data_IF_429925099380
#
_entry.id   IF_429925099380
#
_cell.length_a   1.000
_cell.length_b   1.000
_cell.length_c   1.000
_cell.angle_alpha   90.00
_cell.angle_beta   90.00
_cell.angle_gamma   90.00
#
_symmetry.space_group_name_H-M   'P 1'
#
loop_
_entity.id
_entity.type
_entity.pdbx_description
1 polymer ?
#
# COMPACT_ATOMS: atom_id res chain seq x y z
N UNK A 1 14.56 -6.27 11.70
CA UNK A 1 13.90 -6.86 11.95
C UNK A 1 12.06 -6.33 11.58
N UNK A 2 11.57 -6.27 10.50
CA UNK A 2 10.24 -6.00 10.20
C UNK A 2 9.36 -6.84 10.82
N UNK A 3 8.19 -5.83 12.14
CA UNK A 3 7.06 -6.30 12.49
C UNK A 3 6.28 -6.76 11.77
N UNK A 4 6.05 -8.22 11.80
CA UNK A 4 5.26 -8.77 10.55
C UNK A 4 5.60 -9.19 9.11
N UNK A 5 6.52 -9.18 9.15
CA UNK A 5 7.29 -9.54 7.83
C UNK A 5 8.45 -10.22 8.64
N UNK A 6 8.36 -11.87 7.68
CA UNK A 6 9.29 -12.95 7.90
C UNK A 6 10.33 -12.86 6.57
N UNK A 7 11.73 -12.58 6.62
CA UNK A 7 12.50 -12.48 5.97
C UNK A 7 13.23 -13.84 5.91
N UNK A 8 12.86 -14.80 5.24
CA UNK A 8 13.59 -16.53 5.41
C UNK A 8 14.84 -15.89 4.20
N UNK A 9 15.64 -15.82 4.71
CA UNK A 9 17.09 -15.69 3.66
C UNK A 9 17.31 -16.72 2.73
N UNK A 10 17.25 -16.47 1.52
CA UNK A 10 17.91 -17.82 1.01
C UNK A 10 18.89 -17.89 1.18
N UNK A 11 19.52 -18.83 1.85
CA UNK A 11 21.12 -19.40 2.14
C UNK A 11 21.63 -18.57 3.61
N UNK A 12 21.33 -19.56 4.00
CA UNK A 12 22.44 -19.45 5.32
C UNK A 12 23.71 -20.18 4.05
N UNK A 13 25.22 -20.38 4.70
CA UNK A 13 26.09 -20.98 3.99
C UNK A 13 25.90 -22.00 3.74
N UNK A 14 25.07 -23.02 3.34
CA UNK A 14 25.10 -24.50 3.11
C UNK A 14 23.99 -24.75 1.98
N UNK A 15 23.29 -23.22 1.35
CA UNK A 15 22.50 -23.65 -0.35
C UNK A 15 21.46 -23.95 -0.12
N UNK A 16 20.58 -24.48 0.69
CA UNK A 16 19.28 -24.97 0.82
C UNK A 16 18.06 -24.47 0.44
N UNK A 17 17.36 -24.92 -0.86
CA UNK A 17 15.90 -24.33 -0.70
C UNK A 17 15.40 -23.45 0.80
N UNK A 18 14.62 -22.50 0.31
CA UNK A 18 13.72 -22.05 1.82
C UNK A 18 12.55 -23.18 2.40
N UNK A 19 12.18 -24.19 1.31
CA UNK A 19 11.27 -25.23 1.57
C UNK A 19 12.22 -26.00 2.02
N UNK A 20 12.96 -26.33 1.28
CA UNK A 20 13.72 -27.84 2.44
C UNK A 20 14.10 -27.43 3.70
N UNK A 21 14.43 -26.30 3.99
CA UNK A 21 14.96 -25.85 5.69
C UNK A 21 13.63 -26.00 6.23
N UNK A 22 12.49 -25.71 5.51
CA UNK A 22 11.18 -25.81 5.96
C UNK A 22 10.72 -27.04 6.46
N UNK A 23 10.86 -28.49 5.37
CA UNK A 23 10.85 -29.62 5.46
C UNK A 23 9.19 -29.85 5.02
N UNK A 24 9.04 -29.01 4.16
CA UNK A 24 7.34 -28.67 3.83
C UNK A 24 7.14 -29.34 2.26
N UNK A 25 6.16 -29.87 1.58
CA UNK A 25 5.96 -30.33 0.86
C UNK A 25 5.21 -29.12 0.17
N UNK A 26 5.36 -28.54 -1.33
CA UNK A 26 5.26 -27.06 -1.89
C UNK A 26 4.62 -27.87 -3.29
N UNK A 27 3.12 -27.35 -3.57
CA UNK A 27 2.42 -27.51 -4.66
C UNK A 27 2.21 -26.29 -4.80
N UNK A 28 2.32 -26.02 -6.21
CA UNK A 28 1.90 -24.29 -6.83
C UNK A 28 0.61 -24.67 -7.92
N UNK A 29 -0.60 -23.95 -7.18
CA UNK A 29 -1.80 -23.64 -7.95
C UNK A 29 -1.78 -22.43 -8.15
N UNK A 30 -2.18 -22.45 -9.56
CA UNK A 30 -2.25 -21.15 -10.76
C UNK A 30 -4.11 -20.61 -10.65
N UNK A 31 -4.53 -19.88 -9.93
CA UNK A 31 -5.92 -19.05 -10.08
C UNK A 31 -5.85 -17.77 -10.69
N UNK A 32 -6.18 -17.94 -12.12
CA UNK A 32 -6.21 -16.66 -12.62
C UNK A 32 -5.03 -16.06 -12.78
N UNK A 33 -4.83 -14.78 -12.23
CA UNK A 33 -3.36 -14.12 -12.47
C UNK A 33 -2.70 -14.10 -11.29
N UNK A 34 -3.15 -14.72 -10.47
CA UNK A 34 -2.41 -15.02 -8.80
C UNK A 34 -1.97 -16.78 -8.90
N UNK A 35 -0.77 -16.84 -8.58
CA UNK A 35 0.46 -17.76 -7.87
C UNK A 35 -0.05 -18.13 -6.69
N UNK A 36 -0.57 -19.48 -6.22
CA UNK A 36 -0.91 -20.03 -4.82
C UNK A 36 0.40 -20.94 -4.66
N UNK A 37 1.12 -20.74 -3.55
CA UNK A 37 1.66 -22.07 -2.95
C UNK A 37 1.13 -22.75 -1.59
N UNK A 38 0.45 -23.90 -1.73
CA UNK A 38 0.03 -24.54 -1.06
C UNK A 38 1.24 -25.37 -0.31
N UNK A 39 1.42 -24.91 0.88
CA UNK A 39 2.40 -25.87 1.72
C UNK A 39 1.56 -26.89 2.41
N UNK A 40 2.26 -28.43 2.64
CA UNK A 40 1.69 -29.12 3.54
C UNK A 40 2.83 -30.01 3.81
N UNK A 41 3.05 -29.76 5.95
CA UNK A 41 3.73 -30.65 6.56
C UNK A 41 3.93 -29.53 8.22
N UNK A 42 4.95 -29.19 8.41
CA UNK A 42 5.24 -28.97 9.95
C UNK A 42 5.69 -27.59 9.70
N UNK A 43 4.53 -26.34 10.21
CA UNK A 43 4.27 -25.18 9.85
C UNK A 43 5.26 -24.66 11.37
N UNK A 44 6.13 -23.33 11.02
CA UNK A 44 6.53 -22.59 12.13
C UNK A 44 5.24 -22.08 13.00
N UNK A 45 5.61 -22.31 14.36
CA UNK A 45 4.14 -21.53 15.28
C UNK A 45 4.41 -20.21 15.13
N UNK A 46 5.24 -19.40 14.64
CA UNK A 46 5.07 -17.98 14.39
C UNK A 46 4.65 -17.45 13.21
N UNK A 47 3.99 -18.63 12.39
CA UNK A 47 2.93 -18.13 11.18
C UNK A 47 1.60 -17.44 11.57
N UNK A 48 1.15 -16.36 10.99
CA UNK A 48 0.24 -15.91 11.06
C UNK A 48 -0.50 -15.90 9.60
N UNK A 49 -2.17 -15.54 9.14
CA UNK A 49 -2.86 -15.03 8.61
C UNK A 49 -2.37 -13.64 8.33
N UNK A 50 -2.46 -13.49 7.16
CA UNK A 50 -1.61 -11.91 6.75
C UNK A 50 -0.27 -11.34 6.93
N UNK A 51 0.89 -12.44 7.50
CA UNK A 51 2.29 -12.29 7.39
C UNK A 51 2.66 -12.97 5.97
N UNK A 52 3.45 -11.57 5.89
CA UNK A 52 4.82 -11.41 4.54
C UNK A 52 5.51 -12.05 5.13
N UNK A 53 6.13 -12.91 3.68
CA UNK A 53 6.94 -13.80 4.08
C UNK A 53 8.42 -13.74 2.55
N UNK A 54 9.46 -12.86 2.73
CA UNK A 54 10.61 -12.59 1.67
C UNK A 54 11.44 -13.33 1.58
N UNK A 55 11.99 -13.82 0.39
CA UNK A 55 13.49 -14.49 0.18
C UNK A 55 14.71 -13.54 0.65
N UNK A 56 14.64 -12.16 0.24
CA UNK A 56 15.89 -11.18 0.95
C UNK A 56 14.54 -10.15 1.15
N UNK A 57 15.67 -9.49 1.95
CA UNK A 57 15.44 -7.76 2.38
C UNK A 57 15.11 -7.23 1.16
N UNK A 58 16.78 -7.43 0.27
CA UNK A 58 17.31 -6.34 -0.79
C UNK A 58 17.15 -7.33 -1.81
N UNK A 59 15.98 -6.98 -2.96
CA UNK A 59 16.34 -8.10 -4.21
C UNK A 59 15.58 -9.29 -4.21
N UNK A 60 14.36 -9.79 -3.62
CA UNK A 60 13.59 -10.92 -3.21
C UNK A 60 13.28 -11.75 -4.72
N UNK A 61 13.53 -12.41 -5.04
CA UNK A 61 13.12 -13.15 -6.57
C UNK A 61 11.58 -13.63 -5.45
N UNK A 62 11.60 -13.88 -4.46
CA UNK A 62 10.30 -14.69 -3.48
C UNK A 62 9.81 -14.00 -2.89
N UNK A 63 8.30 -13.47 -3.07
CA UNK A 63 7.53 -12.44 -1.70
C UNK A 63 6.25 -13.01 -2.28
N UNK A 64 5.69 -13.46 -0.97
CA UNK A 64 4.64 -14.01 -0.95
C UNK A 64 3.77 -13.16 0.43
N UNK A 65 2.88 -13.65 0.44
CA UNK A 65 1.54 -13.40 1.83
C UNK A 65 0.62 -14.62 1.76
N UNK A 66 0.40 -15.18 3.81
CA UNK A 66 -0.10 -16.25 3.67
C UNK A 66 -1.32 -15.49 4.25
N UNK A 67 -2.17 -16.39 3.38
CA UNK A 67 -4.00 -16.38 2.76
C UNK A 67 -4.43 -17.45 3.92
N UNK A 68 -4.42 -18.14 4.18
CA UNK A 68 -5.16 -19.32 5.25
C UNK A 68 -3.83 -19.96 5.86
N UNK A 69 -3.99 -20.61 6.85
CA UNK A 69 -3.04 -21.58 7.66
C UNK A 69 -4.08 -22.42 8.82
N UNK A 70 -3.64 -23.74 8.42
CA UNK A 70 -4.00 -24.94 9.10
C UNK A 70 -3.10 -25.13 10.33
N UNK A 71 -3.70 -26.36 10.57
CA UNK A 71 -2.63 -27.16 11.38
C UNK A 71 -1.58 -27.49 11.20
N UNK A 72 -1.32 -27.88 9.44
CA UNK A 72 -0.28 -28.75 9.05
C UNK A 72 -0.59 -28.30 7.40
N UNK A 73 -1.27 -27.44 7.04
CA UNK A 73 -1.03 -26.53 5.72
C UNK A 73 -1.01 -25.37 5.59
N UNK A 74 -0.66 -24.48 4.98
CA UNK A 74 -0.41 -23.52 4.46
C UNK A 74 -1.01 -23.02 3.03
N UNK A 75 -1.70 -21.98 3.23
CA UNK A 75 -1.75 -21.05 1.67
C UNK A 75 -1.18 -19.59 1.19
N UNK A 76 0.20 -19.57 0.56
CA UNK A 76 0.11 -18.72 0.60
C UNK A 76 0.12 -18.09 -1.10
N UNK A 77 -0.09 -16.88 -1.02
CA UNK A 77 -0.47 -16.36 -2.60
C UNK A 77 1.09 -15.51 -2.51
N UNK A 78 1.48 -15.63 -4.04
CA UNK A 78 2.61 -15.05 -4.64
C UNK A 78 2.22 -13.55 -4.83
N UNK A 79 2.92 -12.48 -4.48
CA UNK A 79 2.70 -10.98 -4.27
C UNK A 79 3.41 -10.98 -6.09
N UNK A 80 3.06 -9.48 -6.48
CA UNK A 80 3.35 -8.73 -7.71
C UNK A 80 4.28 -8.02 -7.38
N UNK A 81 5.15 -7.99 -8.49
CA UNK A 81 6.50 -7.28 -8.56
C UNK A 81 5.97 -5.91 -8.96
N UNK A 82 6.61 -4.80 -8.03
CA UNK A 82 5.94 -3.28 -8.39
C UNK A 82 7.45 -2.70 -9.22
N UNK A 83 8.41 -3.03 -8.80
CA UNK A 83 9.66 -2.51 -9.01
C UNK A 83 10.07 -2.46 -10.60
N UNK A 84 9.62 -2.99 -11.62
CA UNK A 84 10.34 -3.43 -12.87
C UNK A 84 9.17 -3.01 -14.25
N UNK A 85 7.87 -3.75 -13.80
CA UNK A 85 7.20 -3.75 -14.60
C UNK A 85 5.76 -3.40 -14.38
N UNK A 86 5.11 -3.60 -13.23
CA UNK A 86 3.94 -3.40 -12.61
C UNK A 86 4.01 -1.64 -11.88
N UNK A 87 4.25 -0.96 -12.88
CA UNK A 87 4.29 0.28 -11.81
C UNK A 87 2.74 1.02 -10.82
N UNK A 88 2.50 1.43 -9.92
CA UNK A 88 0.98 1.91 -9.46
C UNK A 88 0.79 3.01 -9.35
N UNK A 89 0.42 3.57 -10.99
CA UNK A 89 -0.02 5.05 -10.64
C UNK A 89 1.39 5.67 -11.57
N UNK A 90 2.40 4.65 -12.06
CA UNK A 90 3.57 5.56 -12.39
C UNK A 90 4.64 5.47 -11.03
N UNK A 91 4.21 5.11 -9.56
CA UNK A 91 5.36 4.32 -8.86
C UNK A 91 5.73 3.19 -9.13
N UNK A 92 6.84 3.09 -8.42
CA UNK A 92 7.60 1.83 -8.42
C UNK A 92 7.91 1.83 -7.34
N UNK A 93 8.17 0.24 -6.96
CA UNK A 93 8.88 0.27 -5.30
C UNK A 93 10.37 -0.23 -5.87
N UNK A 94 11.19 0.37 -5.14
CA UNK A 94 12.85 0.46 -4.66
C UNK A 94 12.89 -1.21 -3.79
N UNK A 95 12.35 -1.39 -2.88
CA UNK A 95 12.76 -2.15 -2.09
C UNK A 95 11.77 -3.07 -1.70
N UNK A 96 11.65 -4.10 -1.05
CA UNK A 96 10.86 -5.29 -0.93
C UNK A 96 9.69 -5.02 -0.13
N UNK A 97 9.83 -4.16 1.13
CA UNK A 97 8.97 -3.34 2.16
C UNK A 97 8.10 -2.58 1.26
N UNK A 98 8.32 -1.89 0.10
CA UNK A 98 7.85 -0.98 -0.25
C UNK A 98 6.97 -1.78 -1.66
N UNK A 99 7.53 -2.57 -1.82
CA UNK A 99 6.77 -4.07 -2.92
C UNK A 99 5.37 -4.58 -1.95
N UNK A 100 5.47 -4.87 -1.04
CA UNK A 100 4.83 -4.62 0.07
C UNK A 100 3.40 -4.33 0.59
N UNK A 101 3.89 -2.96 0.71
CA UNK A 101 2.89 -1.44 0.93
C UNK A 101 2.84 -2.02 -0.60
N UNK A 102 2.98 -1.25 -1.73
CA UNK A 102 2.23 -1.51 -2.60
C UNK A 102 0.69 -2.44 -2.92
N UNK A 103 1.04 -4.03 -2.54
CA UNK A 103 0.84 -4.83 -2.71
C UNK A 103 -0.60 -5.20 -1.74
N UNK A 104 -0.04 -4.87 -0.22
CA UNK A 104 -1.18 -4.55 0.53
C UNK A 104 -2.11 -3.46 0.23
N UNK A 105 -1.88 -2.51 -0.50
CA UNK A 105 -2.46 -1.24 -0.94
C UNK A 105 -3.59 -1.58 -1.86
N UNK A 106 -3.22 -2.35 -2.40
CA UNK A 106 -3.53 -2.84 -3.87
C UNK A 106 -4.52 -3.89 -4.12
N UNK A 107 -4.23 -5.07 -2.35
CA UNK A 107 -5.63 -5.87 -2.41
C UNK A 107 -7.21 -5.46 -1.88
N UNK A 108 -8.20 -5.39 -2.60
CA UNK A 108 -9.38 -4.83 -1.94
C UNK A 108 -9.96 -6.14 -0.61
N UNK A 109 -8.95 -7.40 -0.57
CA UNK A 109 -9.47 -8.39 0.73
C UNK A 109 -9.30 -7.33 1.97
N UNK A 110 -8.39 -6.52 1.23
CA UNK A 110 -7.63 -5.84 3.20
C UNK A 110 -8.57 -4.84 3.41
N UNK A 111 -9.26 -4.44 4.58
CA UNK A 111 -9.90 -3.17 4.81
C UNK A 111 -9.44 -2.30 5.65
N UNK A 112 -7.82 -2.49 5.87
CA UNK A 112 -6.96 -1.62 7.13
C UNK A 112 -5.61 -1.58 6.29
N UNK A 113 -5.08 -1.06 5.85
CA UNK A 113 -3.59 -0.91 5.53
C UNK A 113 -2.75 0.09 6.71
N UNK A 114 -1.77 0.01 7.76
CA UNK A 114 -1.21 0.74 8.98
C UNK A 114 0.02 0.99 8.28
N UNK A 115 1.35 1.62 7.57
CA UNK A 115 2.16 1.90 7.42
C UNK A 115 3.26 2.83 8.46
N UNK A 116 3.75 1.60 8.75
CA UNK A 116 4.89 3.02 9.91
C UNK A 116 6.27 2.66 9.35
N UNK A 117 7.20 3.53 9.74
CA UNK A 117 8.51 3.95 9.24
C UNK A 117 9.50 5.11 8.80
N UNK A 118 10.99 5.25 8.34
CA UNK A 118 10.92 6.64 8.94
C UNK A 118 10.69 7.48 7.81
N UNK A 119 10.77 8.68 8.03
CA UNK A 119 10.69 9.98 7.28
C UNK A 119 11.51 9.64 6.04
N UNK A 120 10.87 10.15 4.95
CA UNK A 120 11.31 10.06 3.30
C UNK A 120 11.21 8.67 2.66
N UNK A 121 10.50 7.77 3.47
CA UNK A 121 10.53 6.07 2.61
C UNK A 121 9.56 6.23 1.29
N UNK A 122 8.83 7.39 1.21
CA UNK A 122 7.53 7.39 0.28
C UNK A 122 6.25 6.79 0.35
N UNK A 123 6.12 7.19 1.65
CA UNK A 123 5.01 6.25 2.36
C UNK A 123 3.80 7.13 2.03
N UNK A 124 3.56 8.57 2.07
CA UNK A 124 2.36 9.02 2.05
C UNK A 124 2.13 9.18 0.01
N UNK A 125 3.45 8.78 -0.65
CA UNK A 125 3.23 8.98 -1.94
C UNK A 125 2.96 7.54 -2.63
N UNK A 126 3.17 6.28 -2.28
CA UNK A 126 2.68 5.19 -2.35
C UNK A 126 0.90 4.78 -2.05
N UNK A 127 0.76 5.59 -1.12
CA UNK A 127 -0.39 5.25 -0.82
C UNK A 127 -1.38 6.24 -1.42
N UNK A 128 -0.88 7.54 -2.16
CA UNK A 128 -1.53 8.71 -3.01
C UNK A 128 -1.68 7.63 -4.21
N UNK A 129 -0.44 6.97 -4.81
CA UNK A 129 -1.08 6.25 -5.74
C UNK A 129 -1.50 5.09 -6.01
N UNK A 130 -1.57 4.47 -5.37
CA UNK A 130 -2.21 3.19 -4.85
C UNK A 130 -4.09 3.94 -4.72
N UNK A 131 -4.38 5.09 -4.06
CA UNK A 131 -5.44 5.66 -3.82
C UNK A 131 -6.07 5.97 -5.59
N UNK A 132 -5.30 6.65 -6.13
CA UNK A 132 -5.86 7.13 -7.38
C UNK A 132 -5.62 6.05 -8.44
N UNK A 133 -5.14 4.80 -8.67
CA UNK A 133 -4.96 3.75 -9.30
C UNK A 133 -6.31 2.93 -8.94
N UNK A 134 -6.97 2.75 -7.63
CA UNK A 134 -8.33 2.37 -7.27
C UNK A 134 -9.27 3.13 -7.57
N UNK A 135 -8.88 4.36 -7.68
CA UNK A 135 -10.59 5.83 -7.81
C UNK A 135 -11.03 5.80 -9.41
N UNK A 136 -9.41 5.85 -9.89
CA UNK A 136 -9.51 6.29 -11.23
C UNK A 136 -9.32 5.46 -12.25
N UNK A 137 -8.50 4.79 -12.32
CA UNK A 137 -8.62 3.15 -13.26
C UNK A 137 -9.12 1.85 -12.72
N UNK A 138 -9.17 1.48 -11.95
CA UNK A 138 -10.00 0.38 -11.26
C UNK A 138 -11.51 0.99 -10.80
N UNK A 139 -11.79 2.28 -10.98
CA UNK A 139 -13.40 2.36 -10.17
C UNK A 139 -13.76 1.77 -8.77
N UNK A 140 -13.23 1.29 -8.17
CA UNK A 140 -13.64 0.76 -7.12
C UNK A 140 -13.77 1.46 -5.41
N UNK A 141 -13.44 3.30 -5.86
CA UNK A 141 -14.03 4.08 -4.70
C UNK A 141 -14.30 5.26 -5.61
N UNK A 142 -14.93 5.74 -5.16
CA UNK A 142 -16.07 6.87 -5.47
C UNK A 142 -14.92 8.23 -4.89
N UNK A 143 -14.31 8.11 -3.96
CA UNK A 143 -13.88 9.27 -3.52
C UNK A 143 -12.50 9.01 -2.97
N UNK A 144 -11.50 9.87 -2.96
CA UNK A 144 -10.67 9.80 -1.75
C UNK A 144 -10.33 11.31 -0.95
N UNK A 145 -10.35 10.83 0.63
CA UNK A 145 -10.56 11.50 1.47
C UNK A 145 -9.09 11.97 2.39
N UNK A 146 -8.27 12.71 2.05
CA UNK A 146 -7.13 13.29 2.82
C UNK A 146 -7.21 13.66 4.21
N UNK A 147 -6.84 13.30 5.77
CA UNK A 147 -7.05 13.58 7.20
C UNK A 147 -5.90 13.74 7.76
N UNK A 148 -5.14 14.66 8.17
CA UNK A 148 -3.97 14.88 9.23
C UNK A 148 -4.93 15.45 10.40
N UNK A 149 -4.50 15.29 11.74
CA UNK A 149 -4.47 15.91 12.79
C UNK A 149 -3.50 17.50 12.76
N UNK A 150 -4.88 18.15 13.07
CA UNK A 150 -4.09 19.78 12.83
C UNK A 150 -2.95 19.91 13.82
N UNK A 151 -1.50 19.89 13.60
CA UNK A 151 -0.72 20.35 14.64
C UNK A 151 -0.81 21.80 15.08
N UNK A 152 -1.43 22.18 15.92
CA UNK A 152 -1.36 23.26 16.78
C UNK A 152 -0.07 24.32 16.66
N UNK A 153 0.25 25.11 15.63
CA UNK A 153 0.88 26.09 15.92
C UNK A 153 0.64 27.46 16.35
N UNK A 154 1.02 27.69 17.54
CA UNK A 154 0.81 28.65 18.55
C UNK A 154 -0.59 28.91 18.31
N UNK A 155 -1.00 30.33 19.77
CA UNK A 155 -2.00 30.62 20.48
C UNK A 155 -3.64 30.36 20.05
N UNK A 156 -4.01 29.32 20.74
CA UNK A 156 -5.74 29.14 20.74
C UNK A 156 -6.49 30.48 20.28
N UNK A 157 -6.81 30.99 19.30
CA UNK A 157 -7.26 31.99 18.47
C UNK A 157 -8.58 31.17 18.40
N UNK A 158 -9.41 30.83 19.21
CA UNK A 158 -11.05 30.34 18.99
C UNK A 158 -11.50 29.92 18.00
N UNK A 159 -12.11 28.55 18.57
CA UNK A 159 -12.96 27.90 17.32
C UNK A 159 -14.00 28.17 16.32
N UNK A 160 -13.64 29.17 15.30
CA UNK A 160 -14.05 29.11 14.28
C UNK A 160 -14.26 27.93 13.12
N UNK A 161 -14.64 27.14 13.10
CA UNK A 161 -15.00 26.20 11.82
C UNK A 161 -14.55 26.38 10.15
N UNK A 162 -14.86 27.76 9.99
CA UNK A 162 -14.19 28.18 8.91
C UNK A 162 -12.59 28.41 8.35
N UNK A 163 -12.17 29.01 9.65
CA UNK A 163 -10.75 28.85 10.03
C UNK A 163 -9.77 28.11 10.15
N UNK A 164 -10.20 26.87 10.97
CA UNK A 164 -9.56 25.72 10.89
C UNK A 164 -9.99 25.12 8.93
N UNK A 165 -10.97 25.09 8.25
CA UNK A 165 -10.88 24.78 6.99
C UNK A 165 -10.08 25.35 6.08
N UNK A 166 -9.70 26.98 5.99
CA UNK A 166 -9.12 27.22 5.59
C UNK A 166 -7.39 27.23 5.60
N UNK A 167 -7.26 27.14 7.01
CA UNK A 167 -6.09 26.52 7.69
C UNK A 167 -5.30 25.16 6.79
N UNK A 168 -6.24 23.84 6.98
CA UNK A 168 -6.00 22.93 6.04
C UNK A 168 -5.82 23.01 4.28
N UNK A 169 -6.46 24.22 4.06
CA UNK A 169 -6.86 24.14 2.65
C UNK A 169 -5.52 25.42 1.84
N UNK A 170 -5.07 25.85 3.09
CA UNK A 170 -3.79 26.64 2.86
C UNK A 170 -2.63 26.31 2.88
N UNK A 171 -1.98 24.89 3.58
CA UNK A 171 -1.20 24.14 4.19
C UNK A 171 -1.04 23.20 2.98
N UNK A 172 -2.61 22.30 2.76
CA UNK A 172 -2.47 21.62 2.33
C UNK A 172 -2.13 20.95 0.64
N UNK A 173 -3.10 22.12 0.70
CA UNK A 173 -3.38 22.11 -1.23
C UNK A 173 -1.71 22.05 -2.09
N UNK A 174 -1.04 23.06 -1.21
CA UNK A 174 0.57 23.18 -2.27
C UNK A 174 1.43 21.97 -2.42
N UNK A 175 1.54 21.18 -1.08
CA UNK A 175 2.34 20.16 -1.18
C UNK A 175 1.54 18.91 -1.74
N UNK A 176 0.38 18.57 -1.32
CA UNK A 176 -0.43 17.59 -2.57
C UNK A 176 -0.52 18.23 -3.75
N UNK A 177 -1.03 18.69 -4.42
CA UNK A 177 -0.52 19.75 -5.94
C UNK A 177 0.78 19.45 -6.24
N UNK A 178 2.03 19.34 -5.70
CA UNK A 178 3.30 19.34 -5.78
C UNK A 178 3.37 17.80 -6.19
N UNK A 179 2.86 17.13 -5.42
CA UNK A 179 2.95 15.42 -5.46
C UNK A 179 2.12 14.89 -6.46
N UNK A 180 0.85 14.96 -6.42
CA UNK A 180 0.27 14.87 -7.63
C UNK A 180 0.82 15.79 -9.02
N UNK A 181 1.22 16.74 -9.14
CA UNK A 181 2.13 16.97 -10.56
C UNK A 181 3.39 16.10 -10.87
N UNK A 182 3.59 15.86 -9.25
CA UNK A 182 5.24 14.89 -9.49
C UNK A 182 5.09 13.62 -10.05
N UNK A 183 3.81 12.91 -9.52
CA UNK A 183 3.32 11.54 -10.04
C UNK A 183 2.96 11.69 -11.43
N UNK A 184 2.38 12.56 -12.03
CA UNK A 184 1.61 12.62 -13.57
C UNK A 184 2.43 12.79 -14.63
N UNK A 185 4.09 13.47 -13.95
CA UNK A 185 4.80 14.02 -15.01
C UNK A 185 5.97 12.63 -15.42
N UNK A 186 5.88 11.63 -14.34
CA UNK A 186 6.75 10.70 -14.85
C UNK A 186 5.91 9.49 -15.55
N UNK A 187 4.62 10.08 -16.06
CA UNK A 187 3.99 8.76 -16.73
C UNK A 187 4.17 8.82 -18.26
N UNK A 188 5.05 10.28 -18.57
CA UNK A 188 5.64 10.30 -20.19
C UNK A 188 4.12 10.80 -20.75
N UNK A 189 3.04 10.75 -20.31
CA UNK A 189 2.33 11.05 -21.32
C UNK A 189 1.44 11.95 -21.29
N UNK A 190 1.68 13.23 -22.30
CA UNK A 190 1.06 14.10 -23.03
C UNK A 190 -0.62 14.29 -22.63
N UNK A 191 -0.82 13.21 -21.87
CA UNK A 191 -2.18 13.32 -21.74
C UNK A 191 -2.56 14.41 -20.57
N UNK A 192 -2.01 15.26 -19.78
CA UNK A 192 -2.04 15.53 -18.72
C UNK A 192 -2.66 16.94 -18.73
N UNK A 193 -1.91 17.63 -20.22
CA UNK A 193 -2.73 18.57 -20.63
C UNK A 193 -4.12 18.79 -20.77
N UNK A 194 -4.50 17.74 -20.73
CA UNK A 194 -6.31 18.19 -20.40
C UNK A 194 -6.99 18.44 -19.36
N UNK A 195 -7.27 19.59 -19.15
CA UNK A 195 -7.69 20.03 -18.21
C UNK A 195 -8.58 19.29 -16.96
N UNK A 196 -9.38 18.38 -17.78
CA UNK A 196 -10.29 17.36 -17.44
C UNK A 196 -9.65 16.18 -16.27
N UNK A 197 -8.43 16.02 -16.76
CA UNK A 197 -8.09 15.42 -15.50
C UNK A 197 -7.53 15.84 -14.25
N UNK A 198 -7.06 17.14 -14.48
CA UNK A 198 -7.13 18.01 -13.16
C UNK A 198 -8.44 18.31 -12.46
N UNK A 199 -9.49 18.55 -13.30
CA UNK A 199 -10.70 18.63 -12.80
C UNK A 199 -11.53 17.29 -12.30
N UNK A 200 -11.44 16.00 -12.61
CA UNK A 200 -11.58 15.25 -12.27
C UNK A 200 -10.67 14.75 -10.74
N UNK A 201 -9.96 14.96 -11.04
CA UNK A 201 -9.11 14.73 -9.78
C UNK A 201 -9.47 15.72 -8.34
N UNK A 202 -9.00 16.87 -8.53
CA UNK A 202 -10.08 17.92 -7.69
C UNK A 202 -11.45 18.02 -7.26
N UNK A 203 -12.20 17.10 -7.85
CA UNK A 203 -13.80 16.84 -7.74
C UNK A 203 -13.93 15.15 -6.70
N UNK A 204 -12.98 14.66 -6.96
CA UNK A 204 -13.03 13.04 -6.42
C UNK A 204 -12.22 13.01 -5.31
N UNK A 205 -10.44 13.98 -4.66
CA UNK A 205 -10.17 13.93 -4.32
C UNK A 205 -10.65 15.38 -3.33
N UNK A 206 -11.13 14.82 -1.48
CA UNK A 206 -11.47 15.59 -0.50
C UNK A 206 -10.59 15.91 0.89
N UNK A 207 -9.74 17.04 0.59
CA UNK A 207 -9.59 17.26 2.37
C UNK A 207 -10.35 17.81 3.14
N UNK A 208 -10.42 16.49 4.42
CA UNK A 208 -11.39 17.12 5.71
C UNK A 208 -10.89 17.29 6.65
N UNK A 209 -11.49 17.50 7.99
CA UNK A 209 -10.77 17.90 9.22
C UNK A 209 -11.16 16.75 9.92
N UNK A 210 -10.27 16.13 10.70
CA UNK A 210 -10.88 14.59 11.50
C UNK A 210 -12.44 15.06 12.46
N UNK A 211 -12.57 16.18 12.80
CA UNK A 211 -13.82 16.41 13.08
C UNK A 211 -14.60 16.77 12.03
N UNK A 212 -14.68 16.34 11.45
CA UNK A 212 -15.71 16.79 9.97
C UNK A 212 -16.09 15.47 9.68
N UNK A 213 -15.60 14.47 10.12
CA UNK A 213 -15.95 13.28 9.85
C UNK A 213 -16.91 12.58 10.97
N UNK A 214 -16.98 12.83 11.84
CA UNK A 214 -17.39 12.69 12.76
C UNK A 214 -19.39 12.36 12.51
N UNK A 215 -19.37 11.47 12.88
CA UNK A 215 -21.09 11.63 12.44
C UNK A 215 -21.47 11.58 11.08
N UNK A 216 -20.56 11.51 9.97
CA UNK A 216 -20.89 10.85 8.48
C UNK A 216 -20.55 9.66 8.03
N UNK A 217 -21.62 9.51 7.40
CA UNK A 217 -20.85 7.88 6.41
C UNK A 217 -19.70 7.95 5.34
N UNK A 218 -18.99 7.40 5.35
CA UNK A 218 -17.52 6.81 4.50
C UNK A 218 -17.91 6.18 3.81
N UNK A 219 -18.85 5.76 3.30
CA UNK A 219 -19.39 4.57 2.18
C UNK A 219 -18.78 5.18 1.14
N UNK A 220 -17.92 3.68 0.29
CA UNK A 220 -16.72 3.86 -0.91
C UNK A 220 -16.34 5.06 -0.78
N UNK A 221 -15.36 4.96 0.19
CA UNK A 221 -14.39 6.30 0.39
C UNK A 221 -12.52 5.80 0.57
N UNK A 222 -11.83 6.24 -0.11
CA UNK A 222 -10.55 5.68 0.18
C UNK A 222 -9.54 6.34 1.07
#
# INVERSE_FOLDING_TARGET
>A
MIEGAQVYATAGQDGKSLWEALNVDVTVERVGHHNFYQLTGNMPRQWHVGMLVSDSENGAEFEAIIRELGPSSARLQLLTNYRHHAGVWGVHAHDSRQNFTLNLLMDPDIDLVTIAGNAGTGKTFMTLAAAFQQTLDAKLFERIVFTRAPIPMGEDIGFYPALKRRRCRRGWVPSMTIWITCCAMKRGESSWDNGATRQLIGSRVQIRSPSFMRGRTLNDTF
#
